data_IF_969591007726
#
_entry.id   IF_969591007726
#
_cell.length_a   1.000
_cell.length_b   1.000
_cell.length_c   1.000
_cell.angle_alpha   90.00
_cell.angle_beta   90.00
_cell.angle_gamma   90.00
#
_symmetry.space_group_name_H-M   'P 1'
#
loop_
_entity.id
_entity.type
_entity.pdbx_description
1 polymer ?
#
# COMPACT_ATOMS: atom_id res chain seq x y z
N UNK A 1 19.44 -22.57 2.80
CA UNK A 1 18.52 -22.21 3.98
C UNK A 1 18.40 -20.91 4.44
N UNK A 2 19.29 -20.49 4.79
CA UNK A 2 19.87 -18.67 5.08
C UNK A 2 18.69 -17.70 3.88
N UNK A 3 19.51 -18.22 2.83
CA UNK A 3 18.61 -17.41 1.52
C UNK A 3 17.24 -17.58 1.41
N UNK A 4 16.74 -18.47 1.46
CA UNK A 4 15.22 -18.74 1.44
C UNK A 4 14.24 -17.86 2.37
N UNK A 5 15.05 -18.21 3.17
CA UNK A 5 14.28 -17.26 4.46
C UNK A 5 14.33 -15.90 4.73
N UNK A 6 15.79 -15.14 4.41
CA UNK A 6 15.81 -13.99 4.42
C UNK A 6 15.14 -13.21 2.98
N UNK A 7 14.86 -13.91 1.60
CA UNK A 7 13.86 -13.54 0.96
C UNK A 7 12.44 -13.52 1.31
N UNK A 8 12.19 -14.82 2.06
CA UNK A 8 10.76 -14.78 2.42
C UNK A 8 10.63 -13.35 3.70
N UNK A 9 11.65 -12.86 4.43
CA UNK A 9 11.39 -11.93 5.02
C UNK A 9 11.46 -10.46 4.23
N UNK A 10 11.89 -10.51 3.60
CA UNK A 10 12.27 -9.80 2.28
C UNK A 10 10.68 -9.07 1.97
N UNK A 11 10.63 -10.50 1.11
CA UNK A 11 8.95 -10.14 0.51
C UNK A 11 7.85 -9.77 1.76
N UNK A 12 7.73 -10.04 2.61
CA UNK A 12 6.57 -10.02 3.78
C UNK A 12 6.89 -7.84 3.98
N UNK A 13 8.28 -7.69 4.13
CA UNK A 13 8.84 -6.52 4.28
C UNK A 13 8.10 -5.65 3.08
N UNK A 14 8.53 -6.19 2.26
CA UNK A 14 8.31 -5.61 0.74
C UNK A 14 6.51 -5.08 0.84
N UNK A 15 6.03 -6.42 1.10
CA UNK A 15 4.51 -6.06 1.50
C UNK A 15 4.20 -5.20 2.16
N UNK A 16 4.24 -5.42 3.24
CA UNK A 16 4.03 -4.08 4.41
C UNK A 16 4.58 -3.02 4.01
N UNK A 17 5.37 -2.39 3.05
CA UNK A 17 5.88 -1.21 2.69
C UNK A 17 5.12 -0.46 1.63
N UNK A 18 4.58 -1.65 0.99
CA UNK A 18 3.97 -1.43 -0.47
C UNK A 18 2.15 -1.36 0.15
N UNK A 19 1.43 -1.46 1.33
CA UNK A 19 0.53 -1.49 1.95
C UNK A 19 0.35 0.12 2.66
N UNK A 20 1.94 0.71 3.50
CA UNK A 20 2.08 1.84 4.24
C UNK A 20 2.08 2.94 2.98
N UNK A 21 3.01 2.96 1.67
CA UNK A 21 2.66 3.65 0.57
C UNK A 21 1.05 3.84 0.11
N UNK A 22 0.37 2.62 -0.23
CA UNK A 22 -1.09 2.74 -0.22
C UNK A 22 -1.33 3.52 0.52
N UNK A 23 -1.65 3.64 1.75
CA UNK A 23 -2.21 4.75 2.69
C UNK A 23 -1.58 6.01 2.39
N UNK A 24 -0.69 6.32 2.45
CA UNK A 24 0.01 7.47 2.41
C UNK A 24 -0.19 8.04 1.00
N UNK A 25 -0.83 7.22 -0.06
CA UNK A 25 -1.19 7.55 -1.22
C UNK A 25 -2.96 8.02 -1.35
N UNK A 26 -3.38 7.51 -0.46
CA UNK A 26 -4.99 7.47 -0.55
C UNK A 26 -5.15 8.73 0.47
N UNK A 27 -4.42 9.33 1.76
CA UNK A 27 -4.36 10.53 2.16
C UNK A 27 -4.06 11.73 1.20
N UNK A 28 -3.11 11.35 0.29
CA UNK A 28 -2.68 12.53 -0.76
C UNK A 28 -3.89 12.44 -1.19
N UNK A 29 -4.63 11.61 -2.00
CA UNK A 29 -5.51 11.58 -2.72
C UNK A 29 -6.43 12.25 -2.13
N UNK A 30 -7.07 11.82 -1.52
CA UNK A 30 -8.27 12.66 -0.11
C UNK A 30 -8.17 14.12 -0.08
N UNK A 31 -7.00 14.25 0.06
CA UNK A 31 -6.35 15.74 0.54
C UNK A 31 -6.97 16.79 -0.84
N UNK A 32 -6.34 15.96 -1.61
CA UNK A 32 -6.45 16.38 -3.25
C UNK A 32 -7.94 16.39 -3.78
N UNK A 33 -8.98 16.07 -3.57
CA UNK A 33 -10.12 16.10 -4.02
C UNK A 33 -10.65 17.07 -2.77
N UNK A 34 -10.36 16.71 -1.50
CA UNK A 34 -11.35 17.95 -0.56
C UNK A 34 -10.51 19.31 -1.27
N UNK A 35 -9.58 19.47 -1.54
CA UNK A 35 -9.02 20.90 -1.77
C UNK A 35 -9.86 21.32 -3.08
N UNK A 36 -9.91 20.51 -4.33
CA UNK A 36 -10.52 20.95 -5.37
C UNK A 36 -12.16 21.04 -4.72
N UNK A 37 -12.69 20.49 -4.23
CA UNK A 37 -13.91 21.13 -3.66
C UNK A 37 -14.22 22.13 -2.99
N UNK A 38 -13.24 22.59 -2.24
CA UNK A 38 -13.18 24.05 -1.41
C UNK A 38 -12.91 24.88 -2.82
N UNK A 39 -12.20 24.72 -3.37
CA UNK A 39 -11.67 25.51 -4.80
C UNK A 39 -12.98 25.77 -5.84
N UNK A 40 -13.66 24.50 -6.00
CA UNK A 40 -14.41 25.05 -6.75
C UNK A 40 -15.84 25.44 -5.99
N UNK A 41 -16.22 25.24 -4.70
CA UNK A 41 -17.06 26.16 -3.68
C UNK A 41 -16.76 27.88 -3.64
N UNK A 42 -15.25 27.99 -3.69
CA UNK A 42 -15.14 29.22 -3.47
C UNK A 42 -15.29 30.03 -5.00
N UNK A 43 -15.11 29.33 -5.84
CA UNK A 43 -15.49 30.13 -7.43
C UNK A 43 -16.88 30.27 -7.66
N UNK A 44 -17.25 29.33 -7.06
CA UNK A 44 -18.81 29.78 -7.47
C UNK A 44 -19.74 30.59 -6.48
N UNK A 45 -18.84 31.06 -5.40
CA UNK A 45 -20.04 32.02 -4.57
C UNK A 45 -18.80 33.61 -5.24
N UNK A 46 -17.66 33.16 -5.70
CA UNK A 46 -17.39 34.52 -6.40
C UNK A 46 -18.43 35.02 -7.60
N UNK A 47 -18.48 33.31 -8.04
CA UNK A 47 -19.32 33.82 -9.63
C UNK A 47 -20.86 34.41 -8.94
N UNK A 48 -21.14 34.14 -8.07
CA UNK A 48 -22.54 34.61 -8.07
C UNK A 48 -22.68 35.99 -6.97
N UNK A 49 -21.32 36.43 -6.82
CA UNK A 49 -21.33 37.29 -6.16
C UNK A 49 -22.12 37.80 -5.11
N UNK A 50 -22.21 39.40 -4.36
CA UNK A 50 -23.54 39.97 -3.39
C UNK A 50 -24.79 39.81 -3.80
N UNK A 51 -25.62 39.16 -3.54
CA UNK A 51 -26.80 39.54 -4.06
C UNK A 51 -27.35 40.99 -3.70
N UNK A 52 -28.34 41.60 -4.37
CA UNK A 52 -28.43 42.94 -4.52
C UNK A 52 -30.18 42.68 -3.57
N UNK A 53 -30.27 43.96 -2.58
CA UNK A 53 -31.47 43.95 -2.02
C UNK A 53 -32.71 43.08 -2.01
N UNK A 54 -33.14 43.54 -3.24
CA UNK A 54 -34.41 42.47 -3.77
C UNK A 54 -34.34 41.61 -4.58
N UNK A 55 -33.26 40.87 -4.69
CA UNK A 55 -33.22 39.87 -5.42
C UNK A 55 -33.11 38.54 -4.59
N UNK A 56 -34.48 37.75 -3.99
CA UNK A 56 -34.51 37.09 -3.10
C UNK A 56 -33.95 35.69 -3.45
N UNK A 57 -33.70 35.24 -4.98
CA UNK A 57 -33.64 33.86 -5.13
C UNK A 57 -31.76 33.94 -5.12
N UNK A 58 -31.77 34.77 -5.71
CA UNK A 58 -29.80 35.51 -5.45
C UNK A 58 -29.47 35.20 -3.69
N UNK A 59 -30.04 35.91 -2.83
CA UNK A 59 -29.60 35.45 -1.49
C UNK A 59 -29.54 33.88 -1.22
N UNK A 60 -30.52 33.52 -1.57
CA UNK A 60 -30.92 31.97 -1.39
C UNK A 60 -29.80 31.06 -2.06
N UNK A 61 -29.29 31.56 -2.66
CA UNK A 61 -28.33 30.38 -3.51
C UNK A 61 -26.98 31.21 -3.02
N UNK A 62 -26.89 32.50 -3.05
CA UNK A 62 -25.76 32.67 -1.84
C UNK A 62 -25.66 32.63 -0.54
N UNK A 63 -26.65 32.16 0.65
CA UNK A 63 -26.29 31.58 1.29
C UNK A 63 -26.44 30.18 1.70
N UNK A 64 -26.70 29.67 0.41
CA UNK A 64 -26.87 27.91 0.64
C UNK A 64 -25.07 27.61 0.01
N UNK A 65 -24.72 28.60 -1.12
CA UNK A 65 -23.28 28.20 -1.16
C UNK A 65 -21.98 28.48 -0.08
N UNK A 66 -22.42 29.31 0.60
CA UNK A 66 -21.94 30.16 1.75
C UNK A 66 -22.09 28.83 3.31
N UNK A 67 -22.78 28.04 3.18
CA UNK A 67 -23.03 27.26 4.14
C UNK A 67 -22.67 25.81 3.64
N UNK A 68 -22.61 25.73 2.00
CA UNK A 68 -21.92 24.30 1.50
C UNK A 68 -19.94 24.71 2.04
N UNK A 69 -19.70 26.07 1.15
CA UNK A 69 -18.43 26.42 1.45
C UNK A 69 -18.46 26.12 3.03
N UNK A 70 -18.78 26.96 3.91
CA UNK A 70 -18.10 26.52 5.63
C UNK A 70 -18.30 25.25 5.83
N UNK A 71 -19.62 24.05 5.13
CA UNK A 71 -19.12 22.53 5.82
C UNK A 71 -18.06 22.03 5.18
N UNK A 72 -17.71 22.23 3.82
CA UNK A 72 -16.28 22.02 3.69
C UNK A 72 -15.27 22.37 3.93
N UNK A 73 -14.80 23.86 4.45
CA UNK A 73 -14.04 24.04 5.07
C UNK A 73 -13.46 23.14 6.81
N UNK A 74 -14.80 22.76 7.27
CA UNK A 74 -15.05 22.12 8.27
C UNK A 74 -14.74 20.48 8.63
N UNK A 75 -14.92 20.26 7.63
CA UNK A 75 -14.00 18.86 6.58
C UNK A 75 -12.56 18.87 6.59
N UNK A 76 -12.38 19.67 5.96
CA UNK A 76 -11.21 19.78 5.80
C UNK A 76 -10.03 20.39 6.98
N UNK A 77 -10.64 20.98 7.99
CA UNK A 77 -9.62 21.00 9.23
C UNK A 77 -9.94 20.16 9.99
N UNK A 78 -10.96 18.98 9.98
CA UNK A 78 -11.25 17.62 10.74
C UNK A 78 -9.86 16.86 10.02
N UNK A 79 -10.34 17.04 8.61
CA UNK A 79 -9.29 15.81 8.22
C UNK A 79 -7.70 16.03 8.08
N UNK A 80 -7.34 17.66 7.90
CA UNK A 80 -5.86 17.93 8.60
C UNK A 80 -5.67 17.73 10.02
N UNK A 81 -6.38 17.63 10.86
CA UNK A 81 -6.36 16.87 12.54
C UNK A 81 -6.12 15.85 12.43
N UNK A 82 -6.72 14.92 12.13
CA UNK A 82 -7.19 13.19 12.10
C UNK A 82 -5.56 12.92 10.98
N UNK A 83 -5.14 12.98 9.67
CA UNK A 83 -4.60 13.18 9.26
C UNK A 83 -2.68 13.57 9.60
N UNK A 84 -2.54 14.04 10.52
CA UNK A 84 -1.58 14.42 10.75
C UNK A 84 -0.55 13.13 11.86
N UNK A 85 -1.32 13.03 12.98
CA UNK A 85 -0.85 12.10 13.64
C UNK A 85 -0.23 10.73 12.72
N UNK A 86 -1.56 10.27 11.93
CA UNK A 86 -1.75 8.81 11.39
C UNK A 86 -0.39 9.15 9.85
N UNK A 87 -0.32 10.28 9.60
CA UNK A 87 0.62 10.50 8.16
C UNK A 87 2.39 10.46 8.67
N UNK A 88 2.26 11.14 10.04
CA UNK A 88 3.46 11.20 10.62
C UNK A 88 4.14 9.68 11.31
N UNK A 89 2.96 8.51 11.77
CA UNK A 89 3.05 7.47 12.22
C UNK A 89 3.34 6.48 10.98
N UNK A 90 2.48 6.56 9.65
CA UNK A 90 2.87 6.06 8.14
C UNK A 90 4.51 6.76 7.88
N UNK A 91 4.97 7.51 7.75
CA UNK A 91 5.99 8.22 7.54
C UNK A 91 7.04 7.57 8.06
N UNK A 92 6.95 7.63 9.57
CA UNK A 92 8.15 7.02 10.31
C UNK A 92 8.31 5.40 10.23
N UNK A 93 7.04 4.74 9.90
CA UNK A 93 6.96 2.85 9.46
C UNK A 93 7.81 2.56 7.86
N UNK A 94 7.65 3.88 7.61
CA UNK A 94 7.82 3.71 5.90
C UNK A 94 8.95 3.98 5.64
N UNK A 95 9.96 4.69 6.69
CA UNK A 95 11.29 5.18 7.03
C UNK A 95 11.86 3.26 7.39
N UNK A 96 11.19 2.96 8.96
CA UNK A 96 12.16 2.08 9.40
C UNK A 96 11.62 1.03 8.15
N UNK A 97 10.63 0.30 7.89
CA UNK A 97 10.83 -0.70 6.72
C UNK A 97 11.58 -0.67 5.64
N UNK A 98 11.85 0.83 5.35
CA UNK A 98 13.08 0.63 3.99
C UNK A 98 14.32 0.62 4.34
N UNK A 99 14.67 1.02 5.72
CA UNK A 99 16.04 0.49 6.40
C UNK A 99 16.02 -0.97 6.26
N UNK A 100 14.91 -1.68 7.25
CA UNK A 100 15.13 -3.28 7.05
C UNK A 100 14.62 -3.85 5.91
N UNK A 101 14.40 -3.31 4.90
CA UNK A 101 14.24 -3.66 3.57
C UNK A 101 15.73 -3.64 2.71
N UNK A 102 16.23 -2.62 2.97
CA UNK A 102 17.72 -2.41 2.26
C UNK A 102 18.88 -3.32 2.84
N UNK A 103 18.82 -3.65 4.15
CA UNK A 103 19.29 -4.88 5.10
C UNK A 103 19.61 -5.70 4.94
N UNK A 104 18.32 -6.26 4.50
CA UNK A 104 17.91 -7.71 4.01
C UNK A 104 18.54 -8.12 2.50
N UNK A 105 18.22 -7.08 1.72
CA UNK A 105 18.28 -7.21 0.70
C UNK A 105 20.11 -7.13 0.31
N UNK A 106 20.61 -6.86 0.98
CA UNK A 106 22.35 -7.09 0.93
C UNK A 106 22.69 -7.91 1.92
N UNK A 107 21.85 -8.84 2.14
CA UNK A 107 22.15 -10.55 2.21
C UNK A 107 21.43 -11.20 1.55
N UNK A 108 20.55 -10.96 0.52
CA UNK A 108 20.52 -11.83 -0.14
C UNK A 108 20.98 -11.82 -1.61
N UNK A 109 21.29 -13.11 -2.39
CA UNK A 109 22.01 -13.10 -3.57
C UNK A 109 21.57 -12.78 -4.91
N UNK A 110 22.18 -12.25 -5.85
CA UNK A 110 21.64 -11.43 -7.15
C UNK A 110 20.73 -13.00 -8.11
N UNK A 111 21.10 -13.95 -7.75
CA UNK A 111 20.50 -14.71 -8.48
C UNK A 111 19.26 -15.95 -7.92
N UNK A 112 19.05 -15.75 -6.56
CA UNK A 112 17.71 -15.28 -5.66
C UNK A 112 16.72 -14.38 -6.02
N UNK A 113 17.15 -13.14 -6.05
CA UNK A 113 16.29 -11.64 -6.73
C UNK A 113 16.14 -11.87 -7.86
N UNK A 114 16.77 -12.79 -9.04
CA UNK A 114 16.55 -13.35 -9.95
C UNK A 114 15.04 -14.27 -10.52
N UNK A 115 15.67 -15.66 -9.41
CA UNK A 115 14.53 -16.59 -9.44
C UNK A 115 13.19 -15.71 -8.64
N UNK A 116 13.26 -15.24 -8.10
CA UNK A 116 11.49 -14.22 -7.24
C UNK A 116 11.46 -13.54 -8.61
N UNK A 117 12.00 -12.72 -9.00
CA UNK A 117 11.20 -11.90 -10.07
C UNK A 117 10.63 -12.94 -11.12
N UNK A 118 11.40 -13.71 -11.58
CA UNK A 118 10.63 -15.03 -12.41
C UNK A 118 9.36 -15.52 -11.84
N UNK A 119 9.66 -15.58 -10.69
CA UNK A 119 8.22 -16.12 -9.90
C UNK A 119 7.19 -14.86 -10.12
N UNK A 120 7.33 -13.51 -9.56
CA UNK A 120 6.49 -12.98 -8.97
C UNK A 120 6.02 -12.45 -10.25
N UNK A 121 6.15 -12.87 -11.81
CA UNK A 121 5.44 -12.22 -12.73
C UNK A 121 4.25 -13.16 -13.27
N UNK A 122 4.43 -14.23 -12.53
CA UNK A 122 2.99 -15.39 -12.73
C UNK A 122 2.31 -15.47 -11.30
N UNK A 123 2.67 -15.31 -9.93
CA UNK A 123 2.36 -15.64 -8.53
C UNK A 123 2.59 -14.10 -7.77
N UNK A 124 1.35 -13.81 -7.41
CA UNK A 124 1.45 -12.66 -6.16
C UNK A 124 2.28 -12.73 -4.83
N UNK A 125 1.82 -14.20 -4.28
CA UNK A 125 2.88 -14.42 -3.44
C UNK A 125 3.81 -15.84 -4.09
N UNK A 126 5.22 -15.43 -4.54
CA UNK A 126 6.62 -16.18 -4.90
C UNK A 126 6.97 -17.31 -4.03
N UNK A 127 6.94 -16.57 -2.63
CA UNK A 127 7.61 -17.45 -1.56
C UNK A 127 6.91 -18.20 -0.53
N UNK A 128 6.48 -18.76 -0.29
CA UNK A 128 5.64 -20.03 0.63
C UNK A 128 6.34 -20.77 1.09
N UNK A 129 6.11 -20.71 2.25
CA UNK A 129 6.07 -22.36 3.81
C UNK A 129 6.14 -23.83 3.35
N UNK A 130 6.97 -24.41 4.27
CA UNK A 130 5.99 -25.78 3.53
C UNK A 130 5.80 -25.95 4.93
N UNK A 131 4.46 -26.76 5.23
CA UNK A 131 3.67 -27.23 6.54
C UNK A 131 3.20 -28.54 6.09
N UNK A 132 3.81 -29.50 6.93
CA UNK A 132 3.13 -30.85 6.79
C UNK A 132 3.38 -31.69 5.54
N UNK A 133 4.85 -31.28 5.09
CA UNK A 133 5.02 -31.91 3.66
C UNK A 133 4.21 -31.35 2.30
N UNK A 134 3.90 -30.10 2.51
CA UNK A 134 2.40 -29.39 1.40
C UNK A 134 3.23 -27.94 1.53
N UNK A 135 2.77 -27.56 0.24
CA UNK A 135 3.25 -25.82 -0.10
C UNK A 135 2.07 -25.49 0.26
N UNK A 136 2.05 -24.19 0.69
CA UNK A 136 1.55 -23.14 1.04
C UNK A 136 0.93 -22.39 0.69
N UNK A 137 1.33 -22.73 -0.75
CA UNK A 137 0.99 -21.49 -1.72
C UNK A 137 -0.46 -22.44 -2.55
N UNK A 138 -0.10 -23.85 -3.03
CA UNK A 138 -1.15 -24.87 -3.71
C UNK A 138 -1.40 -25.77 -2.74
N UNK A 139 -1.46 -25.42 -1.85
CA UNK A 139 -1.74 -26.69 -0.58
C UNK A 139 -1.72 -28.10 -1.21
N UNK A 140 -0.87 -28.37 -1.97
CA UNK A 140 -0.45 -29.93 -2.50
C UNK A 140 0.73 -30.52 -1.89
N UNK A 141 0.50 -32.14 -1.70
CA UNK A 141 1.64 -32.29 -1.05
C UNK A 141 3.17 -32.34 -1.81
N UNK A 142 4.30 -32.22 -1.82
CA UNK A 142 5.44 -31.73 -1.85
C UNK A 142 6.29 -33.91 -2.24
N UNK A 143 6.69 -34.29 -3.53
CA UNK A 143 7.07 -35.42 -4.00
C UNK A 143 8.61 -35.09 -2.81
N UNK A 144 8.92 -36.39 -2.65
CA UNK A 144 10.16 -37.04 -1.42
C UNK A 144 11.18 -36.21 -2.07
N UNK A 145 11.47 -36.30 -3.31
CA UNK A 145 12.49 -35.42 -4.25
C UNK A 145 12.67 -34.23 -3.90
N UNK A 146 11.51 -33.47 -4.16
CA UNK A 146 11.13 -31.84 -3.82
C UNK A 146 11.36 -31.98 -2.14
N UNK A 147 11.03 -32.66 -1.59
CA UNK A 147 11.60 -32.72 -0.01
C UNK A 147 12.62 -32.58 0.83
N UNK A 148 13.57 -33.56 -0.16
CA UNK A 148 14.49 -33.74 0.11
C UNK A 148 15.64 -32.82 -0.06
N UNK A 149 15.43 -32.25 -1.49
CA UNK A 149 15.74 -31.05 -1.88
C UNK A 149 15.73 -29.82 -0.61
N UNK A 150 14.98 -29.67 -0.60
CA UNK A 150 14.35 -28.74 0.56
C UNK A 150 14.76 -28.87 1.51
N UNK A 151 14.59 -29.71 2.26
CA UNK A 151 15.88 -29.94 3.64
C UNK A 151 17.12 -30.12 3.60
N UNK A 152 17.96 -30.06 2.44
CA UNK A 152 19.06 -29.96 2.01
C UNK A 152 19.33 -28.22 2.05
N UNK A 153 18.66 -27.50 1.32
CA UNK A 153 19.02 -26.06 1.48
C UNK A 153 19.71 -25.49 0.90
N UNK A 154 20.70 -26.67 -0.08
CA UNK A 154 21.87 -26.44 -0.81
C UNK A 154 21.04 -24.85 -1.82
N UNK A 155 20.69 -25.11 -2.22
CA UNK A 155 19.75 -23.95 -3.64
C UNK A 155 18.62 -23.83 -3.34
N UNK A 156 17.79 -22.90 -3.81
CA UNK A 156 16.40 -22.58 -3.95
C UNK A 156 15.58 -23.42 -4.28
N UNK A 157 14.55 -23.85 -3.73
CA UNK A 157 13.59 -24.87 -4.38
C UNK A 157 12.16 -24.45 -4.61
N UNK A 158 11.59 -24.90 -5.90
CA UNK A 158 10.20 -24.41 -6.55
C UNK A 158 9.84 -25.81 -6.21
N UNK A 159 8.21 -25.44 -5.94
CA UNK A 159 7.17 -26.18 -6.14
C UNK A 159 7.01 -27.12 -7.10
N UNK A 160 6.52 -27.92 -7.46
CA UNK A 160 6.76 -28.80 -8.81
C UNK A 160 5.33 -28.32 -9.55
N UNK A 161 4.42 -28.16 -8.93
CA UNK A 161 3.36 -28.04 -8.97
C UNK A 161 2.97 -26.70 -9.32
N UNK A 162 3.25 -25.35 -8.53
CA UNK A 162 2.70 -24.04 -8.95
C UNK A 162 4.23 -22.91 -9.23
N UNK A 163 5.10 -23.93 -8.75
CA UNK A 163 6.28 -23.04 -9.44
C UNK A 163 7.01 -22.08 -7.99
N UNK A 164 6.08 -21.97 -6.77
CA UNK A 164 6.47 -21.14 -6.00
C UNK A 164 8.05 -21.67 -5.27
N UNK A 165 8.39 -20.58 -4.55
CA UNK A 165 10.12 -20.44 -3.91
C UNK A 165 9.44 -20.91 -2.66
N UNK A 166 10.04 -22.43 -2.45
CA UNK A 166 9.60 -23.40 -1.06
C UNK A 166 10.81 -22.75 -0.04
N UNK A 167 10.20 -22.22 1.40
CA UNK A 167 10.71 -21.63 2.78
C UNK A 167 10.36 -22.47 4.06
#
# INVERSE_FOLDING_TARGET
MLQSRALLEWHLKKTEWEEIQGKLKNFREQAEQLQEKLLALKNKIESLGEPEQQDIDGKIAYALASQELWMAEKEWERFQDQRFNDEMMYREQEEICRQELDELESTISRETFQTYEEVSEFCDNPVVEVKRRSCMGCFLPLSMITMNAWRKGKKLVRCEVCGRILV
#
